data_IF_053862370382
#
_entry.id   IF_053862370382
#
_cell.length_a   1.000
_cell.length_b   1.000
_cell.length_c   1.000
_cell.angle_alpha   90.00
_cell.angle_beta   90.00
_cell.angle_gamma   90.00
#
_symmetry.space_group_name_H-M   'P 1'
#
loop_
_entity.id
_entity.type
_entity.pdbx_description
1 polymer ?
#
# COMPACT_ATOMS: atom_id res chain seq x y z
N UNK A 1 -10.98 5.60 8.58
CA UNK A 1 -10.03 4.63 9.95
C UNK A 1 -10.00 3.24 8.51
N UNK A 2 -9.28 2.41 9.32
CA UNK A 2 -8.70 0.96 8.44
C UNK A 2 -9.42 0.01 9.80
N UNK A 3 -9.99 -0.98 8.29
CA UNK A 3 -11.02 -2.16 8.93
C UNK A 3 -10.69 -2.96 7.98
N UNK A 4 -11.03 -4.25 8.15
CA UNK A 4 -10.95 -5.53 7.64
C UNK A 4 -11.72 -5.48 6.32
N UNK A 5 -13.13 -4.67 6.10
CA UNK A 5 -14.18 -4.80 4.96
C UNK A 5 -13.33 -3.27 4.63
N UNK A 6 -12.66 -2.73 4.79
CA UNK A 6 -12.36 -1.24 4.08
C UNK A 6 -11.03 -1.40 4.05
N UNK A 7 -9.82 -1.90 3.76
CA UNK A 7 -8.80 -1.53 4.09
C UNK A 7 -8.18 -0.73 3.42
N UNK A 8 -7.32 0.30 4.51
CA UNK A 8 -6.18 1.14 4.05
C UNK A 8 -4.95 0.00 3.25
N UNK A 9 -4.67 0.92 2.00
CA UNK A 9 -3.78 0.22 1.32
C UNK A 9 -2.84 1.55 1.08
N UNK A 10 -1.26 1.63 1.43
CA UNK A 10 -0.90 2.84 1.70
C UNK A 10 0.35 3.29 0.86
N UNK A 11 0.98 3.73 0.19
CA UNK A 11 1.46 3.73 -1.16
C UNK A 11 2.74 4.89 -0.67
N UNK A 12 4.35 4.40 -0.86
CA UNK A 12 5.43 5.41 -0.30
C UNK A 12 5.67 6.07 -1.77
N UNK A 13 6.08 7.40 -1.59
CA UNK A 13 5.25 8.54 -2.95
C UNK A 13 6.98 9.13 -2.90
N UNK A 14 7.86 8.25 -2.61
CA UNK A 14 9.11 9.13 -2.92
C UNK A 14 9.52 8.95 -4.41
N UNK A 15 9.46 8.17 -5.10
CA UNK A 15 9.31 7.88 -6.91
C UNK A 15 7.76 8.56 -6.77
N UNK A 16 7.93 9.54 -7.41
CA UNK A 16 6.19 9.48 -7.99
C UNK A 16 5.59 8.98 -9.13
N UNK A 17 6.64 8.74 -9.95
CA UNK A 17 6.46 7.91 -11.29
C UNK A 17 5.77 6.50 -10.96
N UNK A 18 6.88 5.45 -9.92
CA UNK A 18 6.81 4.31 -9.32
C UNK A 18 5.71 4.36 -8.78
N UNK A 19 5.08 5.14 -7.69
CA UNK A 19 4.06 5.51 -6.88
C UNK A 19 2.24 5.34 -7.86
N UNK A 20 2.14 6.10 -8.46
CA UNK A 20 1.53 6.22 -9.96
C UNK A 20 0.91 4.72 -10.17
N UNK A 21 2.37 4.15 -10.71
CA UNK A 21 1.85 2.81 -11.48
C UNK A 21 1.25 2.18 -10.60
N UNK A 22 2.13 1.83 -9.33
CA UNK A 22 1.73 0.52 -8.45
C UNK A 22 0.09 1.24 -7.63
N UNK A 23 -0.42 2.70 -7.68
CA UNK A 23 -1.22 2.78 -7.74
C UNK A 23 -2.36 2.51 -8.38
N UNK A 24 -2.06 2.60 -10.18
CA UNK A 24 -3.04 1.96 -10.68
C UNK A 24 -3.21 0.63 -10.75
N UNK A 25 -1.97 -0.28 -10.60
CA UNK A 25 -1.98 -1.82 -10.53
C UNK A 25 -2.74 -2.86 -8.69
N UNK A 26 -2.78 -1.51 -8.34
CA UNK A 26 -3.51 -1.94 -6.99
C UNK A 26 -5.15 -1.71 -7.45
N UNK A 27 -5.79 -0.78 -7.93
CA UNK A 27 -6.85 -0.51 -8.52
C UNK A 27 -7.42 -1.62 -9.33
N UNK A 28 -7.02 -2.03 -10.47
CA UNK A 28 -6.59 -2.51 -11.47
C UNK A 28 -7.03 -4.01 -10.82
N UNK A 29 -6.09 -4.64 -9.61
CA UNK A 29 -5.90 -5.71 -9.30
C UNK A 29 -7.15 -6.22 -8.58
N UNK A 30 -8.26 -4.83 -7.91
CA UNK A 30 -8.99 -5.24 -6.64
C UNK A 30 -10.24 -5.36 -7.38
N UNK A 31 -10.60 -4.97 -8.48
CA UNK A 31 -11.98 -5.62 -9.39
C UNK A 31 -11.83 -6.64 -10.67
N UNK A 32 -12.61 -6.85 -10.63
CA UNK A 32 -12.68 -8.52 -11.93
C UNK A 32 -14.03 -7.32 -12.37
N UNK A 33 -12.41 -6.90 -13.80
CA UNK A 33 -13.52 -5.88 -15.50
C UNK A 33 -13.50 -7.16 -16.60
N UNK A 34 -14.05 -6.55 -17.62
CA UNK A 34 -14.40 -7.28 -18.76
C UNK A 34 -13.11 -6.47 -19.40
N UNK A 35 -12.36 -7.67 -20.37
CA UNK A 35 -11.51 -7.06 -21.20
C UNK A 35 -10.21 -7.08 -20.69
N UNK A 36 -10.08 -7.53 -19.64
CA UNK A 36 -8.47 -7.33 -19.01
C UNK A 36 -7.89 -8.13 -19.67
N UNK A 37 -6.41 -7.24 -19.72
CA UNK A 37 -5.50 -8.38 -20.57
C UNK A 37 -4.41 -9.01 -19.67
N UNK A 38 -4.28 -9.85 -20.17
CA UNK A 38 -3.70 -11.16 -19.46
C UNK A 38 -2.17 -10.99 -19.43
N UNK A 39 -1.48 -10.17 -20.43
CA UNK A 39 -0.19 -10.47 -20.79
C UNK A 39 0.52 -8.90 -19.94
N UNK A 40 -0.52 -8.10 -19.47
CA UNK A 40 -0.11 -7.20 -18.42
C UNK A 40 0.49 -7.69 -16.71
N UNK A 41 1.60 -7.04 -16.28
CA UNK A 41 1.81 -6.80 -14.79
C UNK A 41 0.86 -6.48 -13.93
N UNK A 42 -0.17 -7.34 -13.05
CA UNK A 42 -0.56 -5.91 -12.29
C UNK A 42 0.08 -6.04 -11.20
N UNK A 43 1.04 -7.31 -10.50
CA UNK A 43 1.61 -7.54 -9.18
C UNK A 43 2.08 -6.26 -8.65
N UNK A 44 1.65 -5.49 -7.10
CA UNK A 44 2.10 -4.39 -7.12
C UNK A 44 3.74 -4.57 -6.29
N UNK A 45 4.36 -3.69 -6.46
CA UNK A 45 5.66 -3.81 -5.93
C UNK A 45 5.62 -3.22 -4.40
N UNK A 46 6.03 -4.97 -3.65
CA UNK A 46 5.76 -4.51 -1.98
C UNK A 46 6.72 -3.61 -1.54
N UNK A 47 7.65 -3.36 -2.10
CA UNK A 47 8.41 -2.10 -1.21
C UNK A 47 8.05 -0.96 -1.63
N UNK A 48 6.63 -0.62 -2.76
CA UNK A 48 5.79 0.53 -2.60
C UNK A 48 4.81 0.58 -1.90
N UNK A 49 3.73 -0.73 -2.04
CA UNK A 49 2.90 -0.80 -1.72
C UNK A 49 1.99 -1.81 -0.34
N UNK A 50 1.74 -0.63 0.27
CA UNK A 50 2.18 -1.47 2.06
C UNK A 50 0.31 -1.69 2.73
N UNK A 51 -0.18 -2.54 3.12
CA UNK A 51 -0.78 -2.89 4.04
C UNK A 51 -1.22 -1.90 5.30
N UNK A 52 -2.05 -1.60 5.15
CA UNK A 52 -2.50 -0.50 6.99
C UNK A 52 -2.37 -1.07 7.89
N UNK A 53 -2.71 -2.45 7.56
CA UNK A 53 -1.81 -2.78 9.33
C UNK A 53 -1.27 -3.37 9.71
N UNK A 54 -0.10 -3.75 8.84
CA UNK A 54 1.77 -3.70 8.67
C UNK A 54 2.19 -2.38 8.66
N UNK A 55 1.59 -1.86 8.22
CA UNK A 55 2.59 0.00 8.88
C UNK A 55 1.97 0.34 9.73
N UNK A 56 0.80 0.13 10.08
CA UNK A 56 0.62 0.34 11.85
C UNK A 56 1.14 -0.78 12.79
N UNK A 57 1.46 -1.72 12.30
CA UNK A 57 2.15 -2.54 13.55
C UNK A 57 4.02 -2.03 13.34
N UNK A 58 4.47 -1.29 12.31
CA UNK A 58 5.27 -1.21 11.68
C UNK A 58 6.29 0.64 13.01
N UNK A 59 4.53 1.65 12.90
CA UNK A 59 4.74 2.19 13.51
C UNK A 59 4.84 2.10 14.99
N UNK A 60 4.20 0.88 15.40
CA UNK A 60 4.11 0.65 16.98
C UNK A 60 5.75 0.31 17.53
N UNK A 61 5.76 -0.64 16.52
CA UNK A 61 7.88 -0.96 16.66
C UNK A 61 8.63 0.11 16.70
N UNK A 62 8.48 1.13 15.85
CA UNK A 62 9.01 1.89 15.74
C UNK A 62 9.22 3.32 17.00
N UNK A 63 7.85 3.54 17.58
CA UNK A 63 7.19 4.04 18.59
C UNK A 63 8.02 3.24 19.54
N UNK A 64 7.99 1.99 19.79
CA UNK A 64 8.99 1.54 21.37
C UNK A 64 9.96 1.50 21.11
N UNK A 65 10.97 1.58 20.55
CA UNK A 65 12.06 1.20 19.98
C UNK A 65 12.76 2.86 20.32
N UNK A 66 11.82 4.13 19.31
CA UNK A 66 12.41 5.75 19.79
C UNK A 66 11.52 6.24 20.76
N UNK A 67 10.87 5.89 21.06
CA UNK A 67 10.22 6.32 22.42
C UNK A 67 9.06 7.26 21.36
N UNK A 68 8.22 8.01 22.54
CA UNK A 68 7.15 8.76 22.07
C UNK A 68 7.75 10.29 21.43
N UNK A 69 7.45 10.63 20.55
CA UNK A 69 7.98 11.98 20.32
C UNK A 69 7.26 13.32 20.95
N UNK A 70 8.10 13.07 21.92
CA UNK A 70 7.92 14.42 22.71
C UNK A 70 8.30 15.81 22.05
N UNK A 71 7.20 16.85 22.29
CA UNK A 71 7.71 18.21 21.88
C UNK A 71 8.10 19.17 22.20
#
# INVERSE_FOLDING_TARGET
THTSMAPWTIIRSQNKRKARLNAMKVILNSVGYEDRDPDLDFVPDHDIVVDGAEELSNMKAERIRKGKFTR
#
